data_IF_041139720456
#
_entry.id   IF_041139720456
#
_cell.length_a   1.000
_cell.length_b   1.000
_cell.length_c   1.000
_cell.angle_alpha   90.00
_cell.angle_beta   90.00
_cell.angle_gamma   90.00
#
_symmetry.space_group_name_H-M   'P 1'
#
loop_
_entity.id
_entity.type
_entity.pdbx_description
1 polymer ?
#
# COMPACT_ATOMS: atom_id res chain seq x y z
N UNK A 1 26.88 3.85 43.16
CA UNK A 1 27.05 4.08 41.92
C UNK A 1 26.47 3.07 41.05
N UNK A 2 26.50 2.06 41.72
CA UNK A 2 26.30 0.88 40.80
C UNK A 2 24.23 0.26 41.16
N UNK A 3 24.11 0.78 42.38
CA UNK A 3 22.58 0.67 42.40
C UNK A 3 21.54 1.74 41.92
N UNK A 4 22.29 2.62 41.84
CA UNK A 4 21.55 4.07 41.16
C UNK A 4 21.36 3.89 39.80
N UNK A 5 21.98 3.40 38.99
CA UNK A 5 21.89 2.90 37.71
C UNK A 5 21.21 1.91 37.27
N UNK A 6 21.16 0.70 38.86
CA UNK A 6 20.37 -0.28 38.35
C UNK A 6 18.86 0.33 38.55
N UNK A 7 18.53 1.30 39.57
CA UNK A 7 17.35 1.92 40.27
C UNK A 7 16.59 2.08 38.51
N UNK A 8 17.50 3.29 38.10
CA UNK A 8 17.18 4.04 37.11
C UNK A 8 16.41 2.92 35.93
N UNK A 9 17.61 1.65 35.56
CA UNK A 9 17.09 0.94 34.51
C UNK A 9 15.84 0.32 34.35
N UNK A 10 15.64 -0.44 35.94
CA UNK A 10 14.54 -0.84 36.53
C UNK A 10 13.34 0.09 36.43
N UNK A 11 13.30 1.45 36.40
CA UNK A 11 12.43 2.24 36.42
C UNK A 11 11.62 2.14 35.00
N UNK A 12 12.60 2.45 33.93
CA UNK A 12 12.67 2.74 32.25
C UNK A 12 11.88 1.53 32.20
N UNK A 13 12.39 0.60 31.77
CA UNK A 13 12.00 -1.06 31.93
C UNK A 13 10.21 -1.30 32.46
N UNK A 14 10.07 -0.62 33.59
CA UNK A 14 8.71 -0.88 34.24
C UNK A 14 7.82 0.75 33.30
N UNK A 15 8.62 1.91 32.91
CA UNK A 15 7.58 2.60 32.17
C UNK A 15 7.68 1.96 30.63
N UNK A 16 8.35 1.24 30.18
CA UNK A 16 8.32 0.62 28.82
C UNK A 16 7.10 0.06 28.83
N UNK A 17 7.24 -1.19 29.67
CA UNK A 17 6.06 -2.19 29.96
C UNK A 17 4.59 -1.77 29.83
N UNK A 18 4.68 -0.67 30.76
CA UNK A 18 3.19 -0.03 31.33
C UNK A 18 2.77 0.54 29.62
N UNK A 19 3.51 0.92 28.89
CA UNK A 19 3.85 1.50 27.51
C UNK A 19 2.84 0.64 26.25
N UNK A 20 3.67 -0.92 26.69
CA UNK A 20 3.37 -1.44 26.13
C UNK A 20 2.42 -2.48 26.00
N UNK A 21 1.39 -2.35 27.39
CA UNK A 21 0.83 -2.84 28.33
C UNK A 21 -1.20 -2.16 27.83
N UNK A 22 -1.15 -0.02 27.86
CA UNK A 22 -1.74 0.22 27.10
C UNK A 22 -1.86 0.27 25.71
N UNK A 23 -1.00 -0.24 25.03
CA UNK A 23 -0.89 -0.01 23.45
C UNK A 23 -1.36 -0.94 22.79
N UNK A 24 -1.79 -2.34 23.76
CA UNK A 24 -2.25 -3.49 23.56
C UNK A 24 -3.71 -3.26 23.87
N UNK A 25 -4.03 -2.53 25.36
CA UNK A 25 -5.58 -2.65 25.53
C UNK A 25 -6.20 -1.77 24.51
N UNK A 26 -5.61 -0.61 23.95
CA UNK A 26 -5.58 0.10 22.86
C UNK A 26 -6.22 -0.12 21.85
N UNK A 27 -5.23 -1.13 21.06
CA UNK A 27 -5.40 -2.32 19.75
C UNK A 27 -6.10 -3.07 19.74
N UNK A 28 -6.61 -4.13 21.40
CA UNK A 28 -7.58 -4.91 21.24
C UNK A 28 -7.39 -6.39 20.82
N UNK A 29 -8.07 -6.74 21.16
CA UNK A 29 -7.32 -8.62 21.19
C UNK A 29 -7.03 -9.12 19.60
N UNK A 30 -8.43 -8.32 18.50
CA UNK A 30 -8.46 -8.60 16.97
C UNK A 30 -7.32 -8.04 16.61
N UNK A 31 -6.59 -6.95 17.15
CA UNK A 31 -5.81 -6.08 16.18
C UNK A 31 -4.42 -6.62 16.43
N UNK A 32 -4.40 -6.93 17.73
CA UNK A 32 -3.17 -8.01 18.58
C UNK A 32 -2.48 -9.20 17.70
N UNK A 33 -3.46 -9.99 17.23
CA UNK A 33 -3.98 -11.10 16.76
C UNK A 33 -3.15 -10.89 15.18
N UNK A 34 -3.59 -10.36 14.61
CA UNK A 34 -2.84 -9.40 12.93
C UNK A 34 -1.48 -9.77 13.35
N UNK A 35 -0.43 -9.23 14.19
CA UNK A 35 0.77 -8.53 14.31
C UNK A 35 1.48 -10.57 14.33
N UNK A 36 0.86 -11.81 14.66
CA UNK A 36 0.84 -12.73 14.58
C UNK A 36 0.33 -13.45 13.56
N UNK A 37 0.31 -12.72 12.59
CA UNK A 37 -0.37 -13.51 11.32
C UNK A 37 0.72 -13.56 10.35
N UNK A 38 0.98 -14.76 9.75
CA UNK A 38 1.97 -14.38 8.96
C UNK A 38 2.01 -13.93 7.27
N UNK A 39 0.54 -13.75 7.20
CA UNK A 39 -0.37 -13.63 6.23
C UNK A 39 0.01 -12.24 5.64
N UNK A 40 -0.45 -11.21 6.89
CA UNK A 40 -1.13 -9.92 7.04
C UNK A 40 -0.12 -9.22 6.73
N UNK A 41 -0.20 -7.94 5.81
CA UNK A 41 0.99 -7.09 5.41
C UNK A 41 0.71 -6.02 5.72
N UNK A 42 -0.17 -5.20 6.37
CA UNK A 42 -0.42 -3.93 6.41
C UNK A 42 -1.83 -3.99 7.26
N UNK A 43 -2.22 -3.17 8.54
CA UNK A 43 -3.19 -3.09 9.64
C UNK A 43 -3.61 -1.10 9.23
N UNK A 44 -4.78 -0.56 8.50
CA UNK A 44 -5.11 0.45 8.40
C UNK A 44 -6.09 0.95 9.32
N UNK A 45 -6.06 2.10 9.87
CA UNK A 45 -7.58 3.08 10.44
C UNK A 45 -7.90 3.90 9.76
N UNK A 46 -8.97 4.05 8.94
CA UNK A 46 -9.45 4.49 8.02
C UNK A 46 -10.11 6.12 8.69
N UNK A 47 -10.67 7.24 8.10
CA UNK A 47 -11.55 8.11 9.40
C UNK A 47 -12.60 8.01 9.55
N UNK A 48 -13.31 7.03 8.48
CA UNK A 48 -14.63 6.62 9.37
C UNK A 48 -14.64 5.90 10.89
N UNK A 49 -13.54 5.29 11.05
CA UNK A 49 -13.04 4.20 12.17
C UNK A 49 -13.30 3.21 11.65
N UNK A 50 -13.26 2.48 10.84
CA UNK A 50 -13.41 1.08 10.18
C UNK A 50 -11.65 0.85 10.25
N UNK A 51 -11.45 -0.06 10.65
CA UNK A 51 -9.94 -1.11 10.76
C UNK A 51 -9.76 -1.96 9.64
N UNK A 52 -9.54 -1.90 8.73
CA UNK A 52 -9.19 -2.68 7.74
C UNK A 52 -7.58 -3.27 7.98
N UNK A 53 -7.26 -4.61 7.28
CA UNK A 53 -5.95 -5.44 7.24
C UNK A 53 -6.20 -5.95 5.63
N UNK A 54 -5.17 -5.66 5.15
CA UNK A 54 -4.24 -6.21 4.03
C UNK A 54 -3.62 -7.93 4.34
N UNK A 55 -4.09 -9.12 3.35
CA UNK A 55 -3.79 -9.63 3.66
C UNK A 55 -2.58 -10.42 2.62
N UNK A 56 -1.51 -10.96 2.30
CA UNK A 56 -1.30 -11.48 1.20
C UNK A 56 -1.89 -12.67 0.44
N UNK A 57 -2.53 -12.68 -0.86
CA UNK A 57 -3.68 -13.08 -1.86
C UNK A 57 -4.81 -13.11 -1.41
N UNK A 58 -5.45 -12.35 -0.80
CA UNK A 58 -6.61 -12.28 0.02
C UNK A 58 -6.79 -10.66 -0.07
N UNK A 59 -6.33 -9.53 -0.51
CA UNK A 59 -7.02 -8.22 -0.91
C UNK A 59 -7.03 -7.74 0.80
N UNK A 60 -7.62 -6.32 0.68
CA UNK A 60 -7.88 -5.65 1.94
C UNK A 60 -8.85 -5.87 2.39
N UNK A 61 -9.50 -6.39 3.83
CA UNK A 61 -10.70 -6.83 4.60
C UNK A 61 -10.60 -5.74 5.31
N UNK A 62 -12.32 -5.79 6.02
CA UNK A 62 -12.57 -5.37 7.13
C UNK A 62 -12.18 -5.83 8.60
N UNK A 63 -11.46 -5.76 9.54
CA UNK A 63 -11.27 -6.32 10.61
C UNK A 63 -12.02 -6.28 11.93
N UNK A 64 -12.42 -4.83 12.36
CA UNK A 64 -12.81 -4.36 13.27
C UNK A 64 -13.28 -3.01 12.93
N UNK A 65 -13.86 -2.45 14.29
CA UNK A 65 -13.95 -0.88 14.38
C UNK A 65 -13.12 -0.14 15.45
N UNK A 66 -12.72 1.29 15.41
CA UNK A 66 -11.63 1.83 16.56
C UNK A 66 -12.31 3.50 16.39
N UNK A 67 -12.90 3.88 18.04
CA UNK A 67 -13.60 4.83 18.17
C UNK A 67 -12.22 5.94 17.99
N UNK A 68 -12.50 7.06 17.25
CA UNK A 68 -11.38 8.21 17.31
C UNK A 68 -10.73 8.19 18.61
N UNK A 69 -11.26 8.53 20.12
CA UNK A 69 -10.25 8.79 21.06
C UNK A 69 -9.54 7.33 21.41
N UNK A 70 -9.66 6.53 20.82
CA UNK A 70 -8.72 5.01 21.30
C UNK A 70 -7.48 5.65 19.97
N UNK A 71 -8.26 6.05 18.87
CA UNK A 71 -6.82 5.98 17.56
C UNK A 71 -5.90 7.50 18.21
N UNK A 72 -6.46 8.35 18.50
CA UNK A 72 -6.05 10.01 19.25
C UNK A 72 -5.01 9.30 20.45
N UNK A 73 -5.13 8.27 21.14
CA UNK A 73 -4.38 7.98 22.26
C UNK A 73 -3.14 7.07 22.25
N UNK A 74 -3.32 6.09 21.23
CA UNK A 74 -2.15 5.33 20.43
C UNK A 74 -1.46 6.06 19.51
N UNK A 75 -1.29 7.32 19.08
CA UNK A 75 -0.75 8.29 18.03
C UNK A 75 0.01 9.01 19.21
N UNK A 76 -0.78 9.29 20.11
CA UNK A 76 0.03 9.75 21.79
C UNK A 76 1.03 8.81 22.10
N UNK A 77 0.54 7.95 22.58
CA UNK A 77 1.42 6.74 22.95
C UNK A 77 2.54 6.48 22.37
N UNK A 78 2.21 6.50 21.01
CA UNK A 78 3.32 6.35 19.55
C UNK A 78 4.52 7.51 19.62
N UNK A 79 4.12 8.79 19.80
CA UNK A 79 4.50 9.98 19.43
C UNK A 79 6.03 9.90 21.19
N UNK A 80 5.10 9.45 22.48
CA UNK A 80 6.08 9.50 23.44
C UNK A 80 7.19 8.23 23.78
N UNK A 81 6.34 7.09 22.79
CA UNK A 81 7.58 6.30 22.42
C UNK A 81 8.77 6.71 21.22
N UNK A 82 8.51 7.42 20.99
CA UNK A 82 9.21 7.89 19.63
C UNK A 82 9.84 9.31 19.96
N UNK A 83 9.58 9.89 21.24
CA UNK A 83 10.20 11.16 21.97
C UNK A 83 9.99 12.06 21.16
N UNK A 84 8.62 12.28 20.61
CA UNK A 84 8.02 13.16 19.85
C UNK A 84 6.56 13.82 20.40
N UNK A 85 6.29 14.97 19.95
CA UNK A 85 5.30 15.35 20.25
C UNK A 85 3.57 15.15 18.75
N UNK A 86 2.43 14.88 19.02
CA UNK A 86 1.90 14.76 18.34
C UNK A 86 0.52 16.30 18.42
N UNK A 87 0.20 16.64 17.83
CA UNK A 87 -0.31 17.67 17.83
C UNK A 87 -1.29 18.57 16.53
N UNK A 88 -1.82 19.62 17.00
CA UNK A 88 -2.61 20.36 15.66
C UNK A 88 -1.20 21.26 15.09
N UNK A 89 -0.08 21.74 15.63
CA UNK A 89 0.64 22.12 14.47
C UNK A 89 1.89 20.73 14.57
N UNK A 90 1.44 19.61 14.94
CA UNK A 90 2.23 18.53 14.33
C UNK A 90 1.61 17.64 14.01
N UNK A 91 0.82 17.19 13.27
CA UNK A 91 -0.45 16.27 13.74
C UNK A 91 -0.04 15.03 12.48
N UNK A 92 1.43 14.78 12.45
CA UNK A 92 2.06 13.59 12.03
C UNK A 92 2.86 13.16 12.75
N UNK A 93 2.65 11.61 13.25
CA UNK A 93 3.65 10.43 14.13
C UNK A 93 3.89 9.23 13.21
N UNK A 94 5.33 9.37 13.28
CA UNK A 94 5.71 8.05 12.21
C UNK A 94 6.99 7.92 12.71
N UNK A 95 7.03 6.19 12.35
CA UNK A 95 8.45 5.60 12.52
C UNK A 95 8.67 3.88 13.23
N UNK A 96 9.35 3.05 13.77
CA UNK A 96 8.97 1.91 14.09
C UNK A 96 7.94 1.73 15.53
N UNK A 97 7.27 0.74 15.32
CA UNK A 97 6.85 0.69 16.84
C UNK A 97 7.75 -0.44 17.79
N UNK A 98 7.36 -0.69 18.94
CA UNK A 98 8.37 -1.12 19.51
C UNK A 98 8.90 -2.62 19.20
N UNK A 99 9.57 -3.40 19.79
CA UNK A 99 9.91 -4.81 19.60
C UNK A 99 8.57 -6.06 19.63
N UNK A 100 8.16 -5.58 20.39
CA UNK A 100 6.95 -6.34 20.99
C UNK A 100 5.79 -6.39 19.86
N UNK A 101 5.82 -5.13 19.21
CA UNK A 101 4.69 -5.20 17.73
C UNK A 101 5.69 -5.28 16.48
N UNK A 102 6.76 -6.32 16.61
CA UNK A 102 7.61 -6.24 15.52
C UNK A 102 8.27 -5.90 14.64
N UNK A 103 8.24 -4.18 15.77
CA UNK A 103 9.26 -3.07 14.96
C UNK A 103 8.29 -3.12 13.99
N UNK A 104 6.99 -3.00 13.84
CA UNK A 104 6.18 -2.64 12.31
C UNK A 104 6.46 -0.92 12.13
N UNK A 105 6.53 -1.04 11.08
CA UNK A 105 6.27 0.51 10.72
C UNK A 105 4.96 1.32 10.72
N UNK A 106 4.72 2.47 11.71
CA UNK A 106 3.75 3.29 11.81
C UNK A 106 3.95 4.16 11.33
N UNK A 107 2.50 4.39 10.72
CA UNK A 107 2.91 5.98 10.43
C UNK A 107 1.14 6.30 10.70
N UNK A 108 1.21 7.61 11.76
CA UNK A 108 -0.47 8.23 11.50
C UNK A 108 -0.69 9.86 11.31
N UNK A 109 -1.96 9.58 11.26
CA UNK A 109 -2.73 11.92 11.46
C UNK A 109 -3.63 11.98 12.26
N UNK A 110 -3.49 13.13 12.66
CA UNK A 110 -4.61 13.41 13.48
C UNK A 110 -5.31 14.85 12.33
N UNK A 111 -6.46 15.41 12.92
CA UNK A 111 -6.87 16.73 12.35
C UNK A 111 -5.33 18.01 12.81
N UNK A 112 -5.51 18.80 12.03
CA UNK A 112 -6.56 18.77 10.51
C UNK A 112 -6.38 17.98 9.31
N UNK A 113 -5.23 16.98 9.18
CA UNK A 113 -4.81 16.93 8.09
C UNK A 113 -5.97 15.46 7.44
N UNK A 114 -6.57 15.02 8.01
CA UNK A 114 -7.74 14.27 8.22
C UNK A 114 -8.93 14.51 9.64
N UNK A 115 -9.74 14.46 8.49
CA UNK A 115 -11.23 14.92 9.15
C UNK A 115 -11.03 14.07 10.21
N UNK A 116 -10.99 12.97 10.54
CA UNK A 116 -10.29 12.00 12.29
C UNK A 116 -9.25 11.15 11.80
N UNK A 117 -8.77 10.95 13.35
CA UNK A 117 -7.49 10.38 13.75
C UNK A 117 -7.39 8.56 12.64
N UNK A 118 -6.23 8.80 11.69
CA UNK A 118 -6.23 7.63 11.30
C UNK A 118 -4.60 7.04 11.44
N UNK A 119 -4.33 6.26 10.69
CA UNK A 119 -3.02 5.47 11.18
C UNK A 119 -2.77 4.12 9.76
N UNK A 120 -1.90 3.61 10.14
CA UNK A 120 -1.07 2.50 8.94
C UNK A 120 -0.02 1.75 9.39
N UNK A 121 -0.01 0.62 9.77
CA UNK A 121 0.90 -0.24 10.33
C UNK A 121 1.43 -1.36 9.26
N UNK A 122 2.45 -1.13 8.70
CA UNK A 122 3.13 -1.81 7.89
C UNK A 122 3.79 -2.74 8.35
N UNK A 123 3.72 -4.03 8.62
CA UNK A 123 3.85 -5.64 9.53
C UNK A 123 5.52 -6.00 8.41
N UNK A 124 6.59 -6.02 8.97
CA UNK A 124 7.95 -6.55 7.79
C UNK A 124 7.28 -7.87 7.48
N UNK A 125 7.86 -8.17 6.45
CA UNK A 125 7.65 -9.41 5.65
C UNK A 125 8.55 -10.47 6.19
N UNK A 126 7.46 -11.86 6.76
CA UNK A 126 7.83 -13.09 7.01
C UNK A 126 8.03 -13.89 6.18
N UNK A 127 7.53 -14.22 5.37
CA UNK A 127 7.53 -14.58 3.44
C UNK A 127 9.29 -13.86 2.91
N UNK A 128 9.92 -14.70 2.96
CA UNK A 128 11.48 -14.58 2.10
C UNK A 128 11.23 -15.44 0.64
N UNK A 129 10.34 -14.75 -0.18
CA UNK A 129 9.95 -15.25 -1.30
C UNK A 129 11.82 -15.72 -1.87
N UNK A 130 12.14 -16.76 -2.32
CA UNK A 130 13.17 -17.21 -3.05
C UNK A 130 13.25 -17.26 -4.43
N UNK A 131 13.78 -17.24 -5.22
CA UNK A 131 14.01 -17.15 -6.55
C UNK A 131 13.11 -18.16 -7.18
N UNK A 132 13.60 -19.42 -6.21
CA UNK A 132 12.47 -20.52 -7.07
C UNK A 132 10.87 -20.54 -6.81
N UNK A 133 10.63 -19.53 -5.78
CA UNK A 133 9.40 -18.95 -5.72
C UNK A 133 8.66 -18.35 -7.02
N UNK A 134 9.65 -17.46 -6.83
CA UNK A 134 9.27 -16.99 -8.31
C UNK A 134 9.28 -17.73 -10.07
N UNK A 135 9.89 -18.31 -9.89
CA UNK A 135 10.01 -19.23 -10.79
C UNK A 135 8.69 -19.94 -11.38
N UNK A 136 8.42 -20.70 -9.77
CA UNK A 136 7.09 -21.54 -9.37
C UNK A 136 5.74 -20.90 -9.79
N UNK A 137 5.81 -19.47 -9.59
CA UNK A 137 5.03 -18.79 -10.03
C UNK A 137 4.75 -17.98 -11.02
N UNK A 138 5.52 -18.28 -11.93
CA UNK A 138 5.92 -17.80 -13.04
C UNK A 138 5.64 -16.57 -13.59
N UNK A 139 6.22 -15.71 -12.19
CA UNK A 139 6.78 -14.63 -12.67
C UNK A 139 8.21 -14.36 -12.73
N UNK A 140 9.07 -15.03 -12.78
CA UNK A 140 10.59 -15.34 -13.54
C UNK A 140 10.60 -16.57 -14.44
N UNK A 141 11.04 -16.76 -15.20
CA UNK A 141 11.57 -17.70 -16.05
C UNK A 141 12.87 -18.59 -15.08
N UNK A 142 13.19 -19.44 -15.82
CA UNK A 142 14.13 -20.57 -15.29
C UNK A 142 15.65 -19.55 -15.96
N UNK A 143 15.51 -19.06 -17.12
CA UNK A 143 16.49 -18.22 -17.34
C UNK A 143 16.85 -16.92 -16.88
N UNK A 144 15.82 -16.29 -16.57
CA UNK A 144 15.53 -14.84 -15.94
C UNK A 144 16.42 -15.50 -14.46
N UNK A 145 16.11 -16.33 -13.99
CA UNK A 145 16.88 -16.47 -12.20
C UNK A 145 18.10 -16.90 -12.67
N UNK A 146 18.62 -17.92 -13.63
CA UNK A 146 20.16 -18.00 -13.90
C UNK A 146 20.62 -16.83 -14.34
N UNK A 147 20.17 -15.48 -14.81
CA UNK A 147 20.91 -14.37 -15.13
C UNK A 147 20.62 -13.67 -13.93
N UNK A 148 20.26 -13.70 -13.10
CA UNK A 148 19.97 -13.27 -11.42
C UNK A 148 21.01 -13.52 -10.63
N UNK A 149 21.00 -15.03 -10.55
CA UNK A 149 22.21 -15.31 -9.85
C UNK A 149 23.64 -15.05 -10.26
N UNK A 150 24.05 -15.19 -11.52
CA UNK A 150 25.32 -15.19 -12.06
C UNK A 150 25.68 -13.52 -11.74
N UNK A 151 24.63 -12.54 -11.81
CA UNK A 151 24.86 -10.98 -11.51
C UNK A 151 25.13 -11.09 -10.54
N UNK A 152 24.54 -11.71 -9.24
CA UNK A 152 24.82 -11.73 -7.66
C UNK A 152 26.02 -12.13 -7.59
N UNK A 153 26.51 -13.53 -8.05
CA UNK A 153 27.55 -13.87 -7.58
C UNK A 153 28.71 -12.68 -8.10
N UNK A 154 28.79 -12.69 -9.72
CA UNK A 154 29.59 -11.47 -10.34
C UNK A 154 29.49 -10.02 -9.15
N UNK A 155 28.75 -9.92 -8.31
CA UNK A 155 28.50 -8.69 -7.32
C UNK A 155 28.25 -7.61 -8.39
N UNK A 156 27.52 -7.90 -9.24
CA UNK A 156 27.19 -6.80 -10.15
C UNK A 156 25.81 -5.69 -9.55
N UNK A 157 25.58 -4.62 -9.24
CA UNK A 157 24.62 -3.71 -9.12
C UNK A 157 23.63 -3.81 -9.84
N UNK A 158 22.80 -4.54 -8.88
CA UNK A 158 21.22 -4.80 -9.11
C UNK A 158 20.08 -3.55 -9.22
N UNK A 159 19.80 -3.04 -9.70
CA UNK A 159 18.08 -2.27 -9.67
C UNK A 159 17.42 -3.22 -10.22
N UNK A 160 16.24 -3.09 -9.21
CA UNK A 160 14.93 -3.63 -9.01
C UNK A 160 13.81 -2.63 -9.23
N UNK A 161 13.43 -2.10 -10.53
CA UNK A 161 12.65 -1.21 -10.80
C UNK A 161 10.88 -1.74 -10.90
N UNK A 162 10.10 -1.92 -9.83
CA UNK A 162 8.54 -2.07 -10.04
C UNK A 162 7.90 -0.35 -10.39
N UNK A 163 7.10 -0.90 -11.18
CA UNK A 163 6.02 0.57 -11.78
C UNK A 163 5.08 0.04 -10.79
N UNK A 164 4.87 1.95 -10.32
CA UNK A 164 3.84 2.17 -9.77
C UNK A 164 2.80 2.55 -11.00
N UNK A 165 1.67 1.92 -11.61
CA UNK A 165 0.80 2.43 -12.74
C UNK A 165 1.44 1.84 -13.79
N UNK A 166 1.38 0.97 -14.92
CA UNK A 166 1.34 0.77 -16.04
C UNK A 166 1.04 1.38 -16.91
N UNK A 167 1.57 2.28 -17.79
CA UNK A 167 0.82 3.60 -18.75
C UNK A 167 0.49 3.32 -19.72
N UNK A 168 -0.82 3.22 -20.58
CA UNK A 168 -1.00 2.95 -21.84
C UNK A 168 -0.13 3.74 -22.32
N UNK A 169 -0.28 3.62 -24.11
CA UNK A 169 0.13 4.48 -25.14
C UNK A 169 -0.73 5.78 -25.19
N UNK A 170 -0.24 7.05 -25.73
CA UNK A 170 -0.52 8.13 -25.15
C UNK A 170 -0.20 8.62 -24.40
N UNK A 171 -0.11 7.97 -23.37
CA UNK A 171 -0.41 8.73 -21.32
C UNK A 171 0.51 10.20 -21.23
N UNK A 172 -0.05 10.85 -21.32
CA UNK A 172 1.07 12.17 -20.73
C UNK A 172 2.24 12.02 -19.20
N UNK A 173 2.94 12.10 -19.97
CA UNK A 173 4.57 12.58 -19.56
C UNK A 173 5.01 13.98 -19.04
N UNK A 174 4.63 14.38 -17.72
CA UNK A 174 4.97 15.85 -17.59
C UNK A 174 6.90 16.20 -17.66
N UNK A 175 7.32 17.13 -18.25
CA UNK A 175 8.63 16.69 -18.32
C UNK A 175 9.27 17.86 -17.62
N UNK A 176 10.47 17.90 -17.26
CA UNK A 176 10.93 19.01 -16.34
C UNK A 176 11.19 20.34 -16.68
N UNK A 177 10.83 20.57 -18.26
CA UNK A 177 10.67 21.82 -19.21
C UNK A 177 9.44 22.24 -18.89
N UNK A 178 8.23 21.54 -17.96
CA UNK A 178 6.72 21.81 -18.03
C UNK A 178 5.98 21.37 -19.35
N UNK A 179 6.96 20.81 -20.38
CA UNK A 179 6.12 20.30 -21.42
C UNK A 179 5.56 18.78 -21.27
N UNK A 180 4.61 18.70 -22.48
CA UNK A 180 4.10 17.35 -21.87
C UNK A 180 4.66 15.91 -23.30
N UNK A 181 5.10 15.17 -22.96
CA UNK A 181 5.77 13.93 -24.07
C UNK A 181 4.77 12.74 -23.43
N UNK A 182 4.31 12.64 -24.46
CA UNK A 182 3.53 10.58 -24.74
C UNK A 182 4.57 10.27 -24.20
N UNK A 183 4.31 8.95 -23.39
CA UNK A 183 5.08 7.81 -22.70
C UNK A 183 6.30 6.94 -23.70
N UNK A 184 4.95 6.58 -25.04
CA UNK A 184 5.88 5.89 -26.10
C UNK A 184 7.07 6.92 -26.32
N UNK A 185 7.05 8.17 -26.42
CA UNK A 185 8.20 9.06 -27.15
C UNK A 185 9.29 9.40 -26.05
N UNK A 186 9.08 8.89 -24.87
CA UNK A 186 10.00 9.22 -23.97
C UNK A 186 11.13 8.66 -24.39
N UNK A 187 12.58 8.69 -24.08
CA UNK A 187 13.63 8.21 -24.58
C UNK A 187 14.77 7.87 -23.56
N UNK A 188 15.62 7.29 -23.20
CA UNK A 188 16.56 7.22 -21.93
C UNK A 188 17.81 8.67 -22.29
N UNK A 189 18.23 9.28 -21.21
CA UNK A 189 18.48 11.10 -20.78
C UNK A 189 17.48 11.97 -21.02
N UNK A 190 15.99 11.30 -21.12
CA UNK A 190 14.68 12.65 -20.76
C UNK A 190 15.11 13.01 -19.62
N UNK A 191 14.40 14.45 -19.16
CA UNK A 191 14.40 14.87 -17.63
C UNK A 191 12.99 15.05 -17.69
N UNK A 192 12.17 13.95 -16.79
CA UNK A 192 10.98 13.72 -16.28
C UNK A 192 10.67 14.81 -15.23
N UNK A 193 9.44 15.33 -15.11
CA UNK A 193 9.33 16.13 -13.53
C UNK A 193 9.23 14.77 -12.47
N UNK A 194 9.80 15.26 -10.87
CA UNK A 194 9.61 14.61 -10.13
C UNK A 194 8.49 15.11 -9.55
N UNK A 195 8.26 14.32 -8.36
CA UNK A 195 6.37 14.97 -7.60
C UNK A 195 7.02 16.28 -6.96
N UNK A 196 8.45 16.22 -6.57
CA UNK A 196 9.08 17.05 -5.69
C UNK A 196 9.47 18.44 -6.50
N UNK A 197 9.03 18.87 -8.00
CA UNK A 197 8.81 19.42 -8.57
C UNK A 197 10.47 19.91 -8.98
N UNK A 198 11.18 18.37 -8.78
CA UNK A 198 12.77 18.43 -9.07
C UNK A 198 12.97 17.43 -10.35
N UNK A 199 13.79 17.90 -11.67
CA UNK A 199 13.95 16.86 -12.54
C UNK A 199 14.53 15.38 -12.30
N UNK A 200 14.65 14.39 -12.57
CA UNK A 200 14.79 13.61 -13.49
C UNK A 200 14.99 12.87 -14.59
N UNK A 201 16.40 11.77 -14.67
CA UNK A 201 16.98 11.44 -15.67
C UNK A 201 16.27 9.94 -15.55
N UNK A 202 15.96 10.22 -17.07
CA UNK A 202 15.54 8.45 -17.17
C UNK A 202 16.53 7.96 -17.73
N UNK A 203 16.91 6.96 -17.06
CA UNK A 203 18.17 5.94 -17.33
C UNK A 203 17.95 4.86 -18.09
N UNK A 204 16.87 4.36 -17.89
CA UNK A 204 16.46 3.10 -18.45
C UNK A 204 14.72 3.14 -18.97
N UNK A 205 14.42 1.99 -19.75
CA UNK A 205 13.13 2.21 -20.52
C UNK A 205 12.65 0.61 -20.07
N UNK A 206 11.36 0.97 -19.59
CA UNK A 206 11.04 -0.76 -20.34
C UNK A 206 9.70 -0.42 -20.73
N UNK A 207 9.53 -1.70 -21.65
CA UNK A 207 8.83 -1.82 -22.62
C UNK A 207 8.19 -2.94 -22.46
N UNK A 208 6.94 -3.23 -22.55
CA UNK A 208 5.62 -4.19 -22.71
C UNK A 208 4.25 -4.03 -23.54
N UNK A 209 4.02 -5.52 -23.81
CA UNK A 209 2.51 -5.38 -24.55
C UNK A 209 1.75 -6.16 -23.41
N UNK A 210 0.93 -5.46 -23.24
CA UNK A 210 -0.05 -6.37 -22.50
C UNK A 210 -1.87 -5.68 -23.05
N UNK A 211 -2.65 -6.76 -22.26
CA UNK A 211 -4.39 -6.25 -22.65
C UNK A 211 -4.73 -5.37 -21.97
N UNK A 212 -4.86 -4.12 -22.37
CA UNK A 212 -5.25 -2.89 -21.44
C UNK A 212 -6.98 -2.41 -21.56
N UNK A 213 -7.39 -2.45 -20.60
CA UNK A 213 -8.72 -2.14 -20.63
C UNK A 213 -9.01 -0.59 -19.85
N UNK A 214 -10.20 0.38 -20.24
CA UNK A 214 -10.31 1.11 -20.15
C UNK A 214 -11.66 1.86 -19.13
N UNK A 215 -11.17 1.81 -18.18
CA UNK A 215 -12.42 2.17 -17.08
C UNK A 215 -13.07 3.70 -17.25
N UNK A 216 -14.57 3.21 -17.11
CA UNK A 216 -15.36 4.72 -17.03
C UNK A 216 -15.77 4.16 -15.73
N UNK A 217 -15.74 5.21 -14.67
CA UNK A 217 -16.35 5.15 -13.22
C UNK A 217 -17.56 5.98 -13.53
N UNK A 218 -18.25 5.70 -12.47
CA UNK A 218 -19.74 6.71 -12.37
C UNK A 218 -19.26 8.01 -12.36
N UNK A 219 -18.07 8.29 -11.60
CA UNK A 219 -17.56 9.70 -11.39
C UNK A 219 -16.22 9.37 -11.31
N UNK A 220 -15.54 11.01 -11.92
CA UNK A 220 -14.34 10.85 -12.47
C UNK A 220 -14.12 10.73 -13.54
N UNK A 221 -12.55 11.07 -13.87
CA UNK A 221 -12.30 10.36 -15.15
C UNK A 221 -12.14 9.17 -16.02
N UNK A 222 -11.95 8.88 -17.05
CA UNK A 222 -11.68 7.59 -17.47
C UNK A 222 -10.25 7.54 -17.43
N UNK A 223 -10.15 5.88 -16.72
CA UNK A 223 -8.76 5.80 -16.73
C UNK A 223 -8.42 4.40 -17.10
N UNK A 224 -6.76 3.89 -17.45
CA UNK A 224 -6.42 2.35 -18.58
C UNK A 224 -5.50 2.11 -17.54
N UNK A 225 -6.09 0.92 -17.52
CA UNK A 225 -5.60 -0.31 -16.56
C UNK A 225 -4.83 -1.20 -17.24
N UNK A 226 -3.92 -2.07 -16.85
CA UNK A 226 -3.97 -3.69 -17.81
C UNK A 226 -4.65 -4.45 -16.95
N UNK A 227 -4.61 -5.38 -17.90
CA UNK A 227 -5.11 -6.86 -17.18
C UNK A 227 -5.04 -7.32 -15.61
N UNK A 228 -4.15 -7.55 -15.12
CA UNK A 228 -3.88 -7.65 -13.62
C UNK A 228 -4.03 -6.72 -12.88
N UNK A 229 -4.30 -5.36 -13.25
CA UNK A 229 -4.68 -4.23 -12.47
C UNK A 229 -6.17 -4.71 -11.41
N UNK A 230 -6.12 -4.50 -10.16
CA UNK A 230 -7.39 -4.72 -9.33
C UNK A 230 -7.86 -3.53 -8.97
N UNK A 231 -9.32 -3.81 -9.21
CA UNK A 231 -10.31 -2.94 -9.13
C UNK A 231 -11.26 -3.00 -7.95
N UNK A 232 -10.40 -1.76 -6.69
CA UNK A 232 -11.54 -1.93 -6.06
C UNK A 232 -12.69 -1.46 -6.31
N UNK A 233 -13.84 -2.08 -6.24
CA UNK A 233 -15.23 -1.89 -6.53
C UNK A 233 -16.31 -1.97 -5.43
N UNK A 234 -17.02 -0.94 -5.41
CA UNK A 234 -17.92 -0.17 -4.03
C UNK A 234 -19.40 -0.09 -4.55
N UNK A 235 -20.34 -1.28 -4.21
CA UNK A 235 -21.49 -1.83 -4.38
C UNK A 235 -22.30 -1.06 -3.27
N UNK A 236 -23.68 -0.29 -3.73
CA UNK A 236 -24.79 -0.52 -2.58
C UNK A 236 -25.82 -1.50 -2.91
N UNK A 237 -26.06 -2.71 -2.01
CA UNK A 237 -26.89 -3.92 -1.86
C UNK A 237 -28.39 -2.55 -1.75
N UNK A 238 -29.26 -3.79 -2.82
CA UNK A 238 -30.74 -2.96 -3.14
C UNK A 238 -31.28 -3.70 -2.22
N UNK A 239 -30.99 -4.52 -0.87
CA UNK A 239 -31.59 -4.85 -0.22
C UNK A 239 -30.68 -5.22 0.91
N UNK A 240 -31.18 -4.26 1.76
CA UNK A 240 -30.24 -3.70 3.24
C UNK A 240 -28.82 -3.13 2.91
N UNK A 241 -28.82 -2.16 2.80
CA UNK A 241 -27.71 -0.69 3.74
C UNK A 241 -26.38 -0.83 3.48
N UNK A 242 -25.66 -2.29 2.90
CA UNK A 242 -24.29 -2.49 3.72
C UNK A 242 -23.97 -2.36 2.17
N UNK A 243 -22.56 -0.99 2.21
CA UNK A 243 -21.72 -1.49 1.10
C UNK A 243 -20.36 -2.59 1.40
N UNK A 244 -21.02 -3.28 0.13
CA UNK A 244 -19.26 -4.35 -0.03
C UNK A 244 -18.02 -3.80 -1.03
N UNK A 245 -17.37 -3.83 -0.42
CA UNK A 245 -16.35 -3.98 -1.70
C UNK A 245 -15.59 -4.68 -1.88
N UNK A 246 -15.38 -4.87 -3.16
CA UNK A 246 -15.45 -5.97 -3.92
C UNK A 246 -13.88 -6.14 -4.82
N UNK A 247 -12.78 -6.61 -4.40
CA UNK A 247 -11.50 -6.43 -5.51
C UNK A 247 -11.55 -7.77 -6.39
N UNK A 248 -11.50 -7.12 -7.43
CA UNK A 248 -11.47 -7.99 -8.87
C UNK A 248 -10.40 -7.33 -9.62
N UNK A 249 -10.04 -8.21 -10.34
CA UNK A 249 -8.87 -7.62 -12.19
C UNK A 249 -9.81 -7.33 -12.95
N UNK A 250 -8.94 -6.61 -13.91
CA UNK A 250 -9.40 -5.67 -14.81
C UNK A 250 -10.09 -6.49 -15.91
N UNK A 251 -9.05 -8.01 -16.54
CA UNK A 251 -9.89 -8.82 -17.14
C UNK A 251 -11.21 -9.54 -16.36
N UNK A 252 -11.20 -9.79 -15.08
CA UNK A 252 -12.45 -10.40 -14.50
C UNK A 252 -13.41 -9.94 -14.58
N UNK A 253 -13.69 -7.95 -14.36
CA UNK A 253 -14.03 -7.37 -14.51
C UNK A 253 -14.80 -7.53 -16.18
N UNK A 254 -14.46 -7.35 -17.20
CA UNK A 254 -14.45 -7.68 -18.08
C UNK A 254 -15.13 -8.56 -18.51
N UNK A 255 -15.58 -9.98 -18.03
CA UNK A 255 -15.18 -11.47 -18.32
C UNK A 255 -16.92 -11.30 -18.05
N UNK A 256 -17.06 -11.00 -16.76
CA UNK A 256 -18.19 -11.02 -15.85
C UNK A 256 -19.20 -10.08 -16.46
N UNK A 257 -18.77 -8.80 -16.93
CA UNK A 257 -19.85 -7.72 -17.41
C UNK A 257 -20.18 -8.58 -18.84
N UNK A 258 -19.30 -8.41 -19.49
CA UNK A 258 -19.45 -8.85 -20.98
C UNK A 258 -20.64 -10.17 -21.31
N UNK A 259 -20.34 -11.29 -20.22
CA UNK A 259 -21.55 -12.44 -20.19
C UNK A 259 -22.86 -12.24 -19.77
N UNK A 260 -22.92 -10.78 -18.86
CA UNK A 260 -24.01 -10.22 -18.28
C UNK A 260 -24.41 -9.18 -18.40
N UNK A 261 -25.31 -8.62 -19.90
CA UNK A 261 -25.29 -7.48 -20.02
C UNK A 261 -26.33 -6.59 -20.02
N UNK A 262 -27.39 -7.43 -18.79
CA UNK A 262 -28.09 -6.57 -17.72
C UNK A 262 -27.58 -5.65 -16.82
N UNK A 263 -26.02 -6.20 -16.73
CA UNK A 263 -25.11 -5.77 -15.49
C UNK A 263 -24.36 -4.39 -15.92
N UNK A 264 -24.73 -4.22 -17.29
CA UNK A 264 -24.69 -2.87 -18.05
C UNK A 264 -25.18 -1.84 -17.26
N UNK A 265 -26.28 -1.97 -16.66
CA UNK A 265 -27.42 -0.74 -15.99
C UNK A 265 -26.81 -0.38 -14.80
N UNK A 266 -25.73 -1.14 -13.82
CA UNK A 266 -24.69 -0.90 -13.00
C UNK A 266 -23.96 0.40 -13.36
N UNK A 267 -24.17 1.81 -13.20
CA UNK A 267 -23.73 3.41 -13.80
C UNK A 267 -22.56 3.11 -13.35
N UNK A 268 -21.30 1.64 -13.33
CA UNK A 268 -19.83 2.15 -13.56
C UNK A 268 -19.58 0.82 -14.30
N UNK A 269 -18.60 1.95 -15.25
CA UNK A 269 -17.66 0.33 -16.07
C UNK A 269 -18.33 0.07 -17.17
N UNK A 270 -18.06 1.54 -18.61
CA UNK A 270 -17.76 0.60 -19.60
C UNK A 270 -16.60 0.10 -19.24
N UNK A 271 -16.04 -0.98 -20.15
CA UNK A 271 -14.75 -1.80 -20.45
C UNK A 271 -15.05 -2.03 -21.80
N UNK A 272 -13.87 -1.09 -22.43
CA UNK A 272 -13.59 -1.52 -23.61
C UNK A 272 -12.14 -2.29 -23.81
N UNK A 273 -12.20 -3.01 -24.36
CA UNK A 273 -10.59 -3.81 -24.48
C UNK A 273 -9.44 -3.30 -25.64
N UNK A 274 -8.79 -2.53 -25.25
CA UNK A 274 -7.95 -1.98 -25.91
C UNK A 274 -6.97 -2.87 -26.76
N UNK A 275 -6.67 -3.70 -27.66
CA UNK A 275 -5.33 -4.16 -27.86
C UNK A 275 -4.58 -2.82 -28.55
N UNK A 276 -3.50 -2.84 -27.43
CA UNK A 276 -2.00 -2.01 -28.41
C UNK A 276 -1.09 -3.13 -29.24
N UNK A 277 -0.98 -3.00 -30.37
CA UNK A 277 0.26 -4.12 -31.01
C UNK A 277 1.20 -2.94 -30.35
#
# INVERSE_FOLDING_TARGET
MSEALHAIDKAKAEQHARLIEQMRRILGSEICAVFEDPSAVEIMLNDDGRVLVERHGQGITELTTMPAAKAVNLLGLMASYRETTVGRDKPIVEGAMPPEFRRARFAGCIPPLTPTPTFAIRLPATKIFTLDDYVSSGILTEEQRGKLVAAIDGRKNILVSGGTGCHAKGHPILMADGSIKPVEDVVVGDKVMGPDSRPRTVVRLHRGQDQMYRIQPGKGDAFVVNAGHILPLSGKSIVGGNLHELEITAEEAYKHISQHPRSQRLRCLVLDSIAYK
#
